data_IF_353407797308
#
_entry.id   IF_353407797308
#
_cell.length_a   1.000
_cell.length_b   1.000
_cell.length_c   1.000
_cell.angle_alpha   90.00
_cell.angle_beta   90.00
_cell.angle_gamma   90.00
#
_symmetry.space_group_name_H-M   'P 1'
#
loop_
_entity.id
_entity.type
_entity.pdbx_description
1 polymer ?
#
# COMPACT_ATOMS: atom_id res chain seq x y z
N UNK A 1 -8.45 18.26 -27.44
CA UNK A 1 -7.73 16.87 -26.94
C UNK A 1 -8.43 16.35 -25.59
N UNK A 2 -9.20 15.49 -25.35
CA UNK A 2 -9.93 15.47 -23.82
C UNK A 2 -9.28 15.11 -22.85
N UNK A 3 -8.79 15.30 -21.95
CA UNK A 3 -7.49 14.85 -20.65
C UNK A 3 -9.33 13.23 -20.86
N UNK A 4 -8.40 12.59 -21.02
CA UNK A 4 -8.92 10.81 -20.46
C UNK A 4 -8.20 10.46 -19.34
N UNK A 5 -8.67 10.73 -18.08
CA UNK A 5 -8.70 10.01 -16.91
C UNK A 5 -9.10 8.70 -16.97
N UNK A 6 -8.21 7.94 -17.23
CA UNK A 6 -8.67 6.33 -16.23
C UNK A 6 -8.87 6.14 -15.12
N UNK A 7 -10.20 6.32 -14.81
CA UNK A 7 -10.68 5.30 -13.11
C UNK A 7 -9.88 4.39 -13.38
N UNK A 8 -8.75 3.59 -12.86
CA UNK A 8 -8.67 2.02 -12.39
C UNK A 8 -9.46 1.83 -12.02
N UNK A 9 -9.94 0.25 -13.42
CA UNK A 9 -11.07 -0.07 -13.06
C UNK A 9 -10.61 -1.63 -12.32
N UNK A 10 -11.05 -1.61 -11.26
CA UNK A 10 -10.79 -2.35 -9.83
C UNK A 10 -11.43 -3.50 -10.18
N UNK A 11 -10.79 -4.50 -10.19
CA UNK A 11 -11.08 -6.14 -10.22
C UNK A 11 -11.29 -6.37 -8.70
N UNK A 12 -12.52 -7.28 -9.13
CA UNK A 12 -13.15 -7.88 -7.64
C UNK A 12 -11.74 -8.46 -7.08
N UNK A 13 -11.38 -8.30 -5.93
CA UNK A 13 -10.17 -9.07 -5.03
C UNK A 13 -10.27 -10.46 -4.64
N UNK A 14 -9.17 -11.02 -5.85
CA UNK A 14 -8.95 -12.75 -5.52
C UNK A 14 -8.59 -12.79 -3.94
N UNK A 15 -8.24 -11.83 -2.90
CA UNK A 15 -8.34 -11.98 -1.65
C UNK A 15 -9.35 -12.09 -0.60
N UNK A 16 -10.75 -12.70 -1.27
CA UNK A 16 -11.89 -12.80 -0.42
C UNK A 16 -11.64 -14.29 -0.45
N UNK A 17 -10.75 -15.10 -1.08
CA UNK A 17 -10.08 -16.44 -1.13
C UNK A 17 -9.86 -17.04 0.65
N UNK A 18 -9.90 -15.84 1.62
CA UNK A 18 -9.22 -15.50 2.66
C UNK A 18 -10.37 -14.93 3.71
N UNK A 19 -11.62 -14.97 3.46
CA UNK A 19 -12.67 -14.58 4.15
C UNK A 19 -12.97 -15.68 4.09
N UNK A 20 -13.22 -16.80 4.93
CA UNK A 20 -14.08 -18.47 4.92
C UNK A 20 -15.17 -18.00 4.67
N UNK A 21 -15.77 -17.86 3.08
CA UNK A 21 -17.37 -17.88 2.79
C UNK A 21 -18.09 -19.00 3.18
N UNK A 22 -17.46 -20.27 3.78
CA UNK A 22 -18.12 -21.19 4.48
C UNK A 22 -18.96 -21.60 5.24
N UNK A 23 -18.48 -20.69 6.43
CA UNK A 23 -18.50 -20.40 7.82
C UNK A 23 -19.87 -20.05 7.67
N UNK A 24 -20.61 -20.83 9.03
CA UNK A 24 -21.88 -19.85 9.96
C UNK A 24 -21.73 -18.47 10.24
N UNK A 25 -22.13 -17.74 10.64
CA UNK A 25 -22.42 -16.47 11.34
C UNK A 25 -22.05 -16.97 12.73
N UNK A 26 -22.87 -18.20 13.70
CA UNK A 26 -22.63 -18.63 14.64
C UNK A 26 -21.08 -19.15 14.73
N UNK A 27 -20.38 -19.70 13.48
CA UNK A 27 -19.12 -20.09 14.10
C UNK A 27 -18.06 -19.15 13.64
N UNK A 28 -18.51 -18.09 13.28
CA UNK A 28 -17.44 -16.75 13.27
C UNK A 28 -17.45 -15.45 13.97
N UNK A 29 -18.45 -16.12 15.11
CA UNK A 29 -18.63 -15.69 16.02
C UNK A 29 -17.68 -16.37 17.22
N UNK A 30 -17.72 -17.49 17.25
CA UNK A 30 -16.54 -18.27 18.10
C UNK A 30 -14.91 -18.59 17.84
N UNK A 31 -15.02 -17.46 16.71
CA UNK A 31 -13.41 -17.22 16.21
C UNK A 31 -12.89 -16.38 17.28
N UNK A 32 -11.28 -16.87 17.95
CA UNK A 32 -10.77 -16.82 19.18
C UNK A 32 -10.16 -15.25 18.33
N UNK A 33 -9.68 -14.05 19.23
CA UNK A 33 -9.35 -12.84 19.11
C UNK A 33 -8.05 -12.79 18.31
N UNK A 34 -7.46 -13.84 18.46
CA UNK A 34 -5.86 -13.80 17.72
C UNK A 34 -5.83 -14.45 16.31
N UNK A 35 -7.14 -15.05 15.78
CA UNK A 35 -7.59 -16.10 14.70
C UNK A 35 -7.56 -14.83 13.43
N UNK A 36 -8.48 -13.76 14.03
CA UNK A 36 -9.34 -12.06 13.49
C UNK A 36 -7.89 -11.22 13.39
N UNK A 37 -7.01 -11.59 14.69
CA UNK A 37 -5.47 -10.37 14.73
C UNK A 37 -4.64 -10.98 12.79
N UNK A 38 -4.55 -12.31 13.09
CA UNK A 38 -3.36 -13.15 12.40
C UNK A 38 -4.22 -13.04 10.81
N UNK A 39 -5.59 -12.87 10.73
CA UNK A 39 -6.52 -12.98 8.97
C UNK A 39 -5.96 -11.28 8.65
N UNK A 40 -6.27 -10.23 9.57
CA UNK A 40 -6.26 -8.86 8.69
C UNK A 40 -4.54 -8.67 8.70
N UNK A 41 -4.34 -9.37 9.73
CA UNK A 41 -2.33 -8.89 9.25
C UNK A 41 -2.14 -9.92 8.16
N UNK A 42 -2.00 -10.74 7.41
CA UNK A 42 -2.41 -11.50 6.64
C UNK A 42 -2.47 -10.75 5.48
N UNK A 43 -4.20 -10.30 5.83
CA UNK A 43 -4.89 -9.50 4.78
C UNK A 43 -3.50 -8.06 4.10
N UNK A 44 -3.58 -7.25 5.18
CA UNK A 44 -2.86 -6.64 5.29
C UNK A 44 -1.60 -6.10 4.18
N UNK A 45 -0.49 -7.24 4.71
CA UNK A 45 0.51 -7.75 4.47
C UNK A 45 0.52 -7.93 2.68
N UNK A 46 -0.35 -9.06 2.62
CA UNK A 46 -0.54 -8.98 0.54
C UNK A 46 -0.93 -7.90 0.00
N UNK A 47 -1.25 -6.85 0.37
CA UNK A 47 -2.02 -5.55 0.02
C UNK A 47 -0.50 -4.90 0.06
N UNK A 48 0.17 -4.74 0.99
CA UNK A 48 1.06 -3.77 0.98
C UNK A 48 2.45 -4.16 0.32
N UNK A 49 2.97 -5.50 0.64
CA UNK A 49 4.18 -5.69 0.09
C UNK A 49 3.84 -7.17 -0.18
N UNK A 50 3.24 -7.52 -1.69
CA UNK A 50 2.80 -8.55 -1.98
C UNK A 50 4.13 -9.50 -2.47
N UNK A 51 4.42 -10.54 -2.74
CA UNK A 51 5.10 -11.67 -2.55
C UNK A 51 5.62 -11.45 -4.06
N UNK A 52 6.62 -10.75 -4.38
CA UNK A 52 7.04 -10.45 -5.70
C UNK A 52 7.15 -11.93 -6.45
N UNK A 53 6.95 -11.79 -7.44
CA UNK A 53 7.14 -12.67 -8.45
C UNK A 53 5.88 -12.66 -9.71
N UNK A 54 6.90 -12.36 -10.92
CA UNK A 54 6.17 -12.82 -12.11
C UNK A 54 6.55 -14.31 -12.53
N UNK A 55 5.22 -15.17 -12.36
CA UNK A 55 5.49 -16.35 -13.40
C UNK A 55 5.91 -16.07 -14.80
N UNK A 56 6.97 -16.23 -15.02
CA UNK A 56 8.03 -16.24 -16.55
C UNK A 56 6.58 -16.94 -17.48
N UNK A 57 6.67 -15.45 -18.43
CA UNK A 57 4.84 -15.85 -19.21
C UNK A 57 5.16 -16.87 -19.65
N UNK A 58 6.26 -18.18 -19.83
CA UNK A 58 6.18 -19.40 -20.36
C UNK A 58 5.04 -20.30 -19.75
N UNK A 59 4.30 -19.90 -18.46
CA UNK A 59 3.78 -20.54 -17.50
C UNK A 59 2.48 -20.08 -17.53
N UNK A 60 1.71 -19.92 -18.20
CA UNK A 60 -0.10 -19.37 -18.75
C UNK A 60 -0.93 -19.90 -17.96
N UNK A 61 -0.72 -20.77 -17.28
CA UNK A 61 -1.51 -21.69 -15.99
C UNK A 61 -1.29 -21.18 -14.54
N UNK A 62 -0.29 -20.67 -14.75
CA UNK A 62 -0.44 -19.87 -13.14
C UNK A 62 0.41 -18.27 -12.76
N UNK A 63 -0.66 -17.72 -13.78
CA UNK A 63 -0.15 -16.08 -14.25
C UNK A 63 -1.51 -15.25 -14.19
N UNK A 64 -2.54 -15.79 -13.07
CA UNK A 64 -3.51 -15.14 -12.94
C UNK A 64 -4.03 -14.79 -11.35
N UNK A 65 -2.79 -14.66 -10.28
CA UNK A 65 -3.14 -14.16 -9.32
C UNK A 65 -2.66 -12.88 -9.28
N UNK A 66 -3.94 -11.71 -10.07
CA UNK A 66 -3.96 -10.57 -9.79
C UNK A 66 -4.51 -9.90 -8.45
N UNK A 67 -4.34 -9.60 -7.91
CA UNK A 67 -4.86 -8.62 -6.25
C UNK A 67 -4.50 -7.32 -6.90
N UNK A 68 -5.59 -6.82 -6.43
CA UNK A 68 -5.59 -5.55 -6.49
C UNK A 68 -4.97 -5.08 -5.20
N UNK A 69 -3.49 -4.95 -5.42
CA UNK A 69 -2.43 -4.50 -4.42
C UNK A 69 -2.63 -2.78 -4.17
N UNK A 70 -3.68 -2.47 -3.27
CA UNK A 70 -4.21 -1.12 -3.05
C UNK A 70 -4.79 -1.02 -1.72
N UNK A 71 -4.11 0.15 -0.84
CA UNK A 71 -4.77 0.40 0.33
C UNK A 71 -6.30 0.29 0.60
N UNK A 72 -7.14 0.49 -0.19
CA UNK A 72 -8.35 0.95 0.64
C UNK A 72 -8.96 -0.37 0.26
N UNK A 73 -8.26 -1.83 -0.47
CA UNK A 73 -8.73 -2.95 -0.63
C UNK A 73 -8.89 -3.82 0.85
N UNK A 74 -7.92 -3.28 1.43
CA UNK A 74 -7.90 -3.69 3.37
C UNK A 74 -9.04 -3.11 3.84
N UNK A 75 -9.55 -2.04 3.27
CA UNK A 75 -10.96 -1.43 4.09
C UNK A 75 -11.92 -2.26 3.49
N UNK A 76 -12.06 -2.03 1.88
CA UNK A 76 -13.29 -2.47 1.74
C UNK A 76 -13.30 -4.10 2.50
N UNK A 77 -12.33 -5.06 2.65
CA UNK A 77 -12.39 -6.42 2.97
C UNK A 77 -12.96 -5.93 4.70
N UNK A 78 -12.60 -5.07 5.19
CA UNK A 78 -12.91 -4.73 6.50
C UNK A 78 -14.65 -4.89 6.50
N UNK A 79 -15.21 -3.72 5.70
CA UNK A 79 -17.02 -3.67 5.07
C UNK A 79 -17.18 -4.68 4.66
N UNK A 80 -16.30 -5.50 3.98
CA UNK A 80 -17.87 -7.23 3.86
C UNK A 80 -17.11 -7.65 5.00
N UNK A 81 -16.13 -7.89 5.92
CA UNK A 81 -16.22 -8.70 7.16
C UNK A 81 -17.67 -8.36 8.39
N UNK A 82 -17.72 -6.93 8.22
CA UNK A 82 -18.91 -6.45 9.10
C UNK A 82 -20.06 -7.09 8.19
N UNK A 83 -20.23 -6.83 7.17
CA UNK A 83 -21.50 -7.81 6.16
C UNK A 83 -21.64 -9.19 6.32
N UNK A 84 -20.40 -10.02 6.96
CA UNK A 84 -20.64 -11.24 6.99
C UNK A 84 -20.78 -11.42 8.52
N UNK A 85 -21.43 -10.76 9.20
CA UNK A 85 -21.73 -10.37 10.66
C UNK A 85 -20.57 -10.87 11.91
N UNK A 86 -19.17 -10.60 11.35
CA UNK A 86 -18.20 -10.47 12.18
C UNK A 86 -18.27 -9.46 13.51
N UNK A 87 -17.71 -10.02 14.66
CA UNK A 87 -18.32 -9.16 15.73
C UNK A 87 -17.46 -7.82 15.32
N UNK A 88 -18.17 -7.16 16.16
CA UNK A 88 -17.73 -5.52 16.01
C UNK A 88 -16.32 -5.08 16.36
N UNK A 89 -16.41 -5.98 18.14
CA UNK A 89 -15.41 -5.46 18.94
C UNK A 89 -13.93 -6.13 18.64
N UNK A 90 -14.12 -7.71 18.13
CA UNK A 90 -13.02 -8.10 17.36
C UNK A 90 -12.60 -7.34 16.09
N UNK A 91 -13.21 -7.28 15.12
CA UNK A 91 -12.43 -6.33 14.50
C UNK A 91 -12.30 -4.88 14.39
N UNK A 92 -12.78 -4.68 15.53
CA UNK A 92 -12.05 -2.97 16.27
C UNK A 92 -10.86 -3.55 16.62
N UNK A 93 -10.59 -4.29 17.95
CA UNK A 93 -9.49 -4.56 18.73
C UNK A 93 -8.37 -5.05 17.47
N UNK A 94 -8.55 -6.05 16.28
CA UNK A 94 -7.85 -6.54 15.30
C UNK A 94 -7.26 -5.72 14.77
N UNK A 95 -8.03 -4.85 14.19
CA UNK A 95 -7.87 -3.57 12.75
C UNK A 95 -7.03 -2.79 13.76
N UNK A 96 -7.52 -1.89 14.84
CA UNK A 96 -6.63 -1.38 15.71
C UNK A 96 -5.12 -2.10 16.04
N UNK A 97 -5.21 -3.22 16.39
CA UNK A 97 -3.99 -4.30 17.02
C UNK A 97 -2.87 -4.01 15.31
N UNK A 98 -3.51 -4.43 14.34
CA UNK A 98 -2.64 -4.31 13.27
C UNK A 98 -2.15 -3.12 12.89
N UNK A 99 -3.02 -1.97 12.68
CA UNK A 99 -2.66 -0.79 12.56
C UNK A 99 -1.80 -0.15 13.35
N UNK A 100 -1.74 -0.26 14.55
CA UNK A 100 -0.75 0.52 15.72
C UNK A 100 0.73 -0.08 15.59
N UNK A 101 0.68 -1.12 14.68
CA UNK A 101 1.99 -1.83 14.48
C UNK A 101 2.89 -0.68 13.45
N UNK A 102 3.99 -0.51 13.86
CA UNK A 102 5.13 -0.14 13.04
C UNK A 102 5.97 -1.21 12.32
N UNK A 103 6.03 -2.68 12.68
CA UNK A 103 6.85 -3.42 12.62
C UNK A 103 5.67 -4.79 12.73
N UNK A 104 4.99 -5.44 11.17
CA UNK A 104 4.32 -6.58 11.27
C UNK A 104 5.64 -7.80 10.85
N UNK A 105 5.49 -9.08 11.25
CA UNK A 105 6.09 -10.24 11.12
C UNK A 105 5.24 -11.14 11.07
N UNK A 106 4.94 -12.21 9.69
CA UNK A 106 4.31 -13.06 9.79
C UNK A 106 4.87 -14.41 9.37
N UNK A 107 4.22 -15.38 10.05
CA UNK A 107 4.79 -16.29 8.82
C UNK A 107 4.25 -16.88 7.67
N UNK A 108 3.29 -16.75 7.27
CA UNK A 108 2.80 -16.66 5.83
C UNK A 108 4.18 -16.12 4.72
N UNK A 109 5.34 -16.63 4.56
CA UNK A 109 6.29 -16.56 3.70
C UNK A 109 5.77 -15.78 2.56
N UNK A 110 5.96 -15.00 2.09
CA UNK A 110 6.02 -14.87 1.21
C UNK A 110 6.41 -15.45 -0.16
N UNK A 111 5.66 -16.33 -0.59
CA UNK A 111 6.32 -17.52 -1.76
C UNK A 111 7.46 -17.29 -2.66
N UNK A 112 8.53 -17.69 -2.13
CA UNK A 112 9.65 -17.90 -3.09
C UNK A 112 9.52 -18.47 -4.08
N UNK A 113 9.00 -17.98 -5.35
CA UNK A 113 9.12 -19.35 -6.65
C UNK A 113 10.43 -19.23 -6.89
N UNK A 114 11.21 -20.65 -6.46
CA UNK A 114 12.23 -21.32 -7.08
C UNK A 114 12.98 -22.33 -5.46
N UNK A 115 12.16 -22.86 -5.19
CA UNK A 115 12.63 -24.35 -5.10
C UNK A 115 11.94 -25.50 -5.20
N UNK A 116 12.57 -26.50 -6.03
CA UNK A 116 12.24 -27.45 -6.18
C UNK A 116 11.31 -27.92 -5.12
N UNK A 117 10.07 -28.82 -5.93
CA UNK A 117 9.00 -29.68 -4.79
C UNK A 117 9.61 -30.83 -4.21
N UNK A 118 10.79 -30.40 -3.54
CA UNK A 118 11.66 -32.18 -2.92
C UNK A 118 12.36 -31.54 -1.73
N UNK A 119 11.68 -30.44 -1.12
CA UNK A 119 12.24 -30.20 0.27
C UNK A 119 10.82 -29.29 1.33
N UNK A 120 10.58 -29.69 1.66
CA UNK A 120 9.20 -29.05 2.45
C UNK A 120 8.88 -27.90 2.02
N UNK A 121 8.18 -27.04 1.98
CA UNK A 121 7.94 -25.35 1.74
C UNK A 121 8.30 -25.03 3.36
N UNK A 122 9.24 -24.54 3.48
CA UNK A 122 9.80 -23.60 4.38
C UNK A 122 9.53 -22.34 4.62
N UNK A 123 7.85 -22.18 4.99
CA UNK A 123 7.61 -21.08 5.43
C UNK A 123 8.63 -19.68 5.66
N UNK A 124 9.00 -18.99 4.82
CA UNK A 124 9.87 -17.96 5.36
C UNK A 124 9.61 -16.75 6.28
N UNK A 125 9.76 -16.63 7.42
CA UNK A 125 8.94 -15.79 8.32
C UNK A 125 9.62 -14.14 7.75
N UNK A 126 8.72 -13.02 6.95
CA UNK A 126 8.94 -12.06 7.14
C UNK A 126 8.40 -11.36 7.60
N UNK A 127 9.74 -10.32 8.00
CA UNK A 127 9.14 -8.73 8.91
C UNK A 127 8.82 -7.70 8.07
N UNK A 128 8.00 -7.27 7.84
CA UNK A 128 7.54 -6.03 7.43
C UNK A 128 7.22 -4.70 7.94
N UNK A 129 8.18 -4.30 7.63
CA UNK A 129 7.95 -2.32 8.38
C UNK A 129 6.87 -1.46 7.42
N UNK A 130 5.99 -1.55 8.01
CA UNK A 130 4.84 -0.84 7.63
C UNK A 130 5.09 1.09 7.97
N UNK A 131 6.33 1.45 8.71
CA UNK A 131 6.57 2.93 8.63
C UNK A 131 6.27 3.61 7.69
N UNK A 132 6.85 3.17 6.12
CA UNK A 132 6.76 4.03 4.90
C UNK A 132 5.48 4.21 4.33
N UNK A 133 4.39 3.13 4.73
CA UNK A 133 2.69 3.80 4.63
C UNK A 133 1.96 4.14 5.63
N UNK A 134 2.51 4.72 6.90
CA UNK A 134 1.76 5.05 8.08
C UNK A 134 0.90 5.85 7.72
N UNK A 135 1.70 7.27 6.91
CA UNK A 135 0.93 8.50 6.60
C UNK A 135 0.06 8.20 5.46
N UNK A 136 -0.45 7.15 4.61
CA UNK A 136 -1.54 6.77 3.49
C UNK A 136 -2.31 5.75 4.36
N UNK A 137 -1.64 5.11 5.49
CA UNK A 137 -3.01 4.22 6.01
C UNK A 137 -3.61 4.88 7.47
N UNK A 138 -3.11 6.14 7.81
CA UNK A 138 -3.67 6.99 8.61
C UNK A 138 -4.97 7.92 7.77
N UNK A 139 -4.24 8.07 6.40
CA UNK A 139 -5.21 9.23 5.45
C UNK A 139 -6.52 8.21 5.55
N UNK A 140 -5.87 6.78 4.52
CA UNK A 140 -7.26 5.89 4.21
C UNK A 140 -7.88 5.20 5.44
N UNK A 141 -7.56 5.37 7.27
CA UNK A 141 -8.58 5.33 8.10
C UNK A 141 -10.03 6.66 8.05
N UNK A 142 -9.23 7.99 7.73
CA UNK A 142 -10.11 8.60 7.96
C UNK A 142 -11.11 9.03 7.07
N UNK A 143 -10.61 8.76 5.72
CA UNK A 143 -11.60 8.39 4.35
C UNK A 143 -12.52 7.21 4.67
N UNK A 144 -11.91 6.02 4.86
CA UNK A 144 -13.07 4.93 5.22
C UNK A 144 -13.82 5.05 6.17
N UNK A 145 -13.56 5.53 7.57
CA UNK A 145 -13.91 5.80 9.24
C UNK A 145 -15.89 5.57 9.11
N UNK A 146 -16.22 6.48 8.24
CA UNK A 146 -17.95 6.78 7.44
C UNK A 146 -18.58 5.13 7.13
N UNK A 147 -17.50 4.06 6.63
CA UNK A 147 -18.36 2.72 6.34
C UNK A 147 -18.12 1.85 6.72
N UNK A 148 -17.35 2.27 8.39
CA UNK A 148 -17.47 1.26 9.27
C UNK A 148 -18.18 1.25 10.74
N UNK A 149 -19.22 0.71 10.67
CA UNK A 149 -19.36 0.77 11.95
C UNK A 149 -18.84 0.72 13.22
N UNK A 150 -17.02 1.10 13.46
CA UNK A 150 -16.34 0.85 14.17
C UNK A 150 -15.04 1.77 14.10
N UNK A 151 -14.72 2.15 15.02
CA UNK A 151 -13.83 3.23 15.21
C UNK A 151 -12.31 2.95 14.52
N UNK A 152 -11.62 3.31 13.86
CA UNK A 152 -10.28 2.87 12.93
C UNK A 152 -9.58 4.23 13.74
N UNK A 153 -7.97 4.12 14.31
CA UNK A 153 -7.58 5.14 14.59
C UNK A 153 -6.04 4.54 15.79
N UNK A 154 -5.33 5.30 15.66
CA UNK A 154 -3.92 5.16 16.59
C UNK A 154 -4.13 6.10 17.86
N UNK A 155 -4.70 5.95 18.66
CA UNK A 155 -4.73 6.41 19.81
C UNK A 155 -5.76 7.96 19.78
N UNK A 156 -6.73 8.43 20.77
CA UNK A 156 -7.55 9.45 20.45
C UNK A 156 -6.95 10.58 20.27
N UNK A 157 -5.53 10.56 20.78
CA UNK A 157 -5.14 11.86 20.48
C UNK A 157 -4.31 12.71 19.14
N UNK A 158 -4.54 11.64 18.41
CA UNK A 158 -3.42 11.37 17.07
C UNK A 158 -4.69 11.41 15.39
N UNK A 159 -5.83 11.54 16.19
CA UNK A 159 -7.08 11.44 15.11
C UNK A 159 -7.47 12.63 14.10
N UNK A 160 -6.49 11.99 12.84
CA UNK A 160 -6.71 12.84 11.46
C UNK A 160 -8.28 13.18 11.21
N UNK A 161 -8.74 14.38 11.14
CA UNK A 161 -9.62 14.69 10.63
C UNK A 161 -9.62 15.02 9.22
N UNK A 162 -11.14 15.33 8.41
CA UNK A 162 -11.18 15.11 7.63
C UNK A 162 -10.41 15.97 6.71
N UNK A 163 -10.78 17.26 7.14
CA UNK A 163 -10.40 18.95 6.53
C UNK A 163 -8.61 18.82 6.39
N UNK A 164 -7.64 18.18 6.87
CA UNK A 164 -6.30 17.99 7.01
C UNK A 164 -6.00 16.91 6.16
N UNK A 165 -7.16 16.34 5.06
CA UNK A 165 -6.37 15.49 3.93
C UNK A 165 -6.91 16.14 2.64
N UNK A 166 -6.02 16.23 1.96
CA UNK A 166 -5.96 17.08 0.51
C UNK A 166 -5.90 16.08 -0.66
N UNK A 167 -6.59 16.54 -1.77
CA UNK A 167 -5.65 15.25 -2.85
C UNK A 167 -4.60 16.30 -3.45
N UNK A 168 -3.95 15.23 -3.61
CA UNK A 168 -2.02 15.70 -4.38
C UNK A 168 -2.27 15.36 -5.53
N UNK A 169 -1.32 15.94 -6.36
CA UNK A 169 -0.82 15.50 -8.02
C UNK A 169 0.61 15.90 -8.03
N UNK A 170 0.98 15.11 -8.19
CA UNK A 170 2.80 14.65 -8.53
C UNK A 170 3.03 14.56 -10.12
N UNK A 171 3.98 15.24 -10.80
CA UNK A 171 4.28 15.06 -11.87
C UNK A 171 5.82 13.86 -11.87
N UNK A 172 5.32 12.91 -12.64
CA UNK A 172 7.12 12.47 -12.36
C UNK A 172 7.04 12.09 -14.20
N UNK A 173 8.34 12.76 -14.33
CA UNK A 173 8.54 12.66 -15.92
C UNK A 173 8.56 11.14 -16.46
N UNK A 174 8.39 10.41 -17.60
CA UNK A 174 8.30 9.41 -17.84
C UNK A 174 9.65 9.23 -18.76
N UNK A 175 10.39 8.11 -18.53
CA UNK A 175 11.33 8.01 -19.11
C UNK A 175 11.14 7.16 -20.50
N UNK A 176 10.17 7.97 -21.35
CA UNK A 176 10.25 7.17 -22.85
C UNK A 176 9.99 5.54 -22.45
N UNK A 177 9.58 5.02 -21.84
CA UNK A 177 8.68 4.04 -21.53
C UNK A 177 6.98 4.06 -21.49
N UNK A 178 5.86 3.30 -22.37
CA UNK A 178 4.87 3.61 -22.70
C UNK A 178 4.22 3.06 -21.61
N UNK A 179 3.59 3.55 -20.75
CA UNK A 179 2.36 2.59 -19.74
C UNK A 179 1.32 1.40 -20.85
N UNK A 180 2.31 0.53 -21.02
CA UNK A 180 2.13 -0.38 -21.60
C UNK A 180 1.09 -1.36 -21.43
N UNK A 181 0.88 -1.26 -20.14
CA UNK A 181 0.12 -2.71 -19.32
C UNK A 181 -1.23 -2.33 -18.81
N UNK A 182 -2.47 -3.09 -19.32
CA UNK A 182 -3.65 -2.56 -18.85
C UNK A 182 -3.97 -3.16 -17.24
N UNK A 183 -2.89 -2.69 -16.52
CA UNK A 183 -2.98 -2.43 -14.64
C UNK A 183 -2.56 -3.75 -14.31
N UNK A 184 -1.09 -3.21 -13.52
CA UNK A 184 -0.63 -3.37 -12.40
C UNK A 184 -1.28 -1.88 -11.69
N UNK A 185 -0.90 -2.19 -10.42
CA UNK A 185 -1.39 -1.06 -9.31
C UNK A 185 -0.06 -0.47 -9.37
N UNK A 186 0.22 0.84 -8.93
CA UNK A 186 1.39 1.99 -9.25
C UNK A 186 0.92 2.49 -7.57
N UNK A 187 2.26 2.55 -7.10
CA UNK A 187 2.55 3.30 -6.24
C UNK A 187 3.47 4.54 -6.87
N UNK A 188 3.18 5.82 -6.08
CA UNK A 188 4.17 6.54 -5.61
C UNK A 188 5.29 6.38 -4.28
N UNK A 189 6.59 6.46 -4.60
CA UNK A 189 7.96 6.14 -3.90
C UNK A 189 8.45 7.70 -3.37
N UNK A 190 7.82 8.64 -2.44
CA UNK A 190 8.92 9.42 -1.71
C UNK A 190 9.60 8.93 -1.04
N UNK A 191 11.46 9.59 -1.57
CA UNK A 191 12.25 9.18 -0.88
C UNK A 191 12.97 10.67 -0.91
N UNK A 192 13.69 10.24 0.49
CA UNK A 192 14.83 11.70 0.56
C UNK A 192 16.47 11.45 0.32
N UNK A 193 16.57 11.94 -0.42
CA UNK A 193 18.44 12.14 -1.21
C UNK A 193 19.20 12.25 -0.20
N UNK A 194 18.87 11.57 0.95
CA UNK A 194 19.93 11.53 1.59
C UNK A 194 20.83 10.38 1.81
N UNK A 195 20.52 9.47 1.23
CA UNK A 195 21.32 8.12 1.00
C UNK A 195 21.37 8.20 -0.38
N UNK A 196 22.84 7.89 -0.96
CA UNK A 196 23.03 7.23 -2.61
C UNK A 196 22.22 5.81 -2.29
N UNK A 197 21.68 5.00 -2.04
CA UNK A 197 20.96 3.89 -2.13
C UNK A 197 20.23 3.96 -3.30
N UNK A 198 20.62 2.26 -3.91
CA UNK A 198 19.72 1.91 -5.45
C UNK A 198 18.35 1.66 -5.05
N UNK A 199 17.88 1.72 -5.06
CA UNK A 199 16.25 2.02 -4.62
C UNK A 199 15.38 1.12 -6.13
N UNK A 200 16.85 0.28 -6.33
CA UNK A 200 16.13 -1.23 -7.93
C UNK A 200 16.02 -2.20 -6.71
N UNK A 201 15.88 -2.22 -5.92
CA UNK A 201 15.33 -3.35 -4.59
C UNK A 201 13.94 -3.02 -3.79
N UNK A 202 13.11 -1.90 -3.67
CA UNK A 202 12.51 -1.40 -2.57
C UNK A 202 12.05 -2.82 -1.88
N UNK A 203 11.73 -3.77 -2.61
CA UNK A 203 10.68 -4.72 -1.41
C UNK A 203 12.02 -5.74 -1.25
N UNK A 204 13.31 -5.83 -1.17
CA UNK A 204 14.12 -6.20 0.12
C UNK A 204 14.43 -5.03 0.85
N UNK A 205 14.15 -3.82 0.53
CA UNK A 205 14.64 -2.64 1.57
C UNK A 205 13.36 -2.87 2.37
N UNK A 206 11.91 -2.85 2.29
CA UNK A 206 10.66 -3.33 3.12
C UNK A 206 10.60 -4.59 3.90
N UNK A 207 11.01 -5.49 3.25
CA UNK A 207 11.39 -6.75 4.06
C UNK A 207 12.46 -7.23 4.70
N UNK A 208 13.72 -5.84 4.68
CA UNK A 208 15.05 -6.68 4.97
C UNK A 208 15.19 -7.44 4.93
N UNK A 209 15.41 -7.95 3.94
CA UNK A 209 16.17 -8.88 2.81
C UNK A 209 17.16 -8.25 2.40
N UNK A 210 18.08 -7.60 2.43
CA UNK A 210 18.63 -6.57 1.92
C UNK A 210 20.33 -7.08 2.23
N UNK A 211 21.02 -6.82 1.39
CA UNK A 211 22.55 -7.36 1.88
C UNK A 211 22.71 -6.72 3.41
N UNK A 212 23.92 -7.82 4.07
CA UNK A 212 23.89 -7.09 5.37
C UNK A 212 24.78 -5.35 5.49
N UNK A 213 25.25 -5.33 4.30
CA UNK A 213 26.35 -3.82 4.40
C UNK A 213 25.17 -3.12 4.04
N UNK A 214 23.69 -3.08 3.64
CA UNK A 214 22.78 -2.48 2.86
C UNK A 214 21.74 -2.37 4.08
N UNK A 215 22.14 -3.07 5.32
CA UNK A 215 20.72 -2.96 6.30
C UNK A 215 20.58 -1.47 7.27
N UNK A 216 21.41 -1.06 7.41
CA UNK A 216 21.80 0.04 8.21
C UNK A 216 20.76 1.39 7.69
N UNK A 217 21.36 1.32 6.62
CA UNK A 217 21.00 2.58 5.01
C UNK A 217 19.19 2.09 5.03
N UNK A 218 19.03 0.64 4.56
CA UNK A 218 17.42 0.47 4.39
C UNK A 218 16.78 0.96 5.14
N UNK A 219 17.22 0.48 6.51
CA UNK A 219 16.65 0.58 7.98
C UNK A 219 16.21 2.72 8.24
N UNK A 220 17.15 3.23 7.87
CA UNK A 220 17.43 4.45 7.95
C UNK A 220 15.93 5.13 7.01
N UNK A 221 16.22 4.69 5.81
CA UNK A 221 15.08 5.00 4.28
C UNK A 221 13.63 4.35 4.92
N UNK A 222 13.67 3.21 5.66
CA UNK A 222 12.14 2.87 6.20
C UNK A 222 11.48 4.08 6.91
N UNK A 223 12.45 4.34 7.98
CA UNK A 223 11.89 4.77 9.45
C UNK A 223 11.71 6.09 9.38
N UNK A 224 12.68 6.93 8.19
CA UNK A 224 12.47 8.26 8.31
C UNK A 224 12.70 9.51 6.81
N UNK A 225 12.75 8.44 6.29
CA UNK A 225 13.08 9.25 4.48
C UNK A 225 12.45 8.04 3.15
N UNK A 226 11.16 7.88 3.74
CA UNK A 226 10.27 7.62 2.58
C UNK A 226 8.82 7.29 3.17
N UNK A 227 8.33 7.37 1.80
CA UNK A 227 6.58 7.38 2.13
C UNK A 227 6.16 6.92 0.70
N UNK A 228 5.32 6.25 0.93
CA UNK A 228 4.75 5.12 -0.35
C UNK A 228 2.92 5.40 -0.06
N UNK A 229 2.88 5.78 -1.15
CA UNK A 229 0.96 5.87 -1.87
C UNK A 229 0.37 5.28 -2.78
N UNK A 230 -0.65 4.77 -2.59
CA UNK A 230 -1.48 4.24 -3.89
C UNK A 230 -1.36 5.53 -4.56
N UNK A 231 -1.34 5.36 -6.12
CA UNK A 231 -1.84 6.29 -7.09
C UNK A 231 -3.63 6.22 -6.89
N UNK A 232 -4.25 6.66 -6.92
CA UNK A 232 -5.32 6.59 -7.59
C UNK A 232 -6.12 6.98 -8.74
N UNK A 233 -5.74 7.94 -9.44
CA UNK A 233 -5.36 8.81 -11.10
C UNK A 233 -4.34 8.55 -11.26
N UNK A 234 -4.34 8.27 -12.90
CA UNK A 234 -3.17 8.49 -14.00
C UNK A 234 -3.66 9.21 -14.69
N UNK A 235 -2.82 10.52 -15.06
CA UNK A 235 -2.82 11.45 -16.09
C UNK A 235 -1.95 10.98 -17.22
N UNK A 236 -2.19 9.91 -18.05
CA UNK A 236 -0.80 9.94 -19.15
C UNK A 236 -0.24 11.40 -19.55
N UNK A 237 -1.33 11.61 -19.94
CA UNK A 237 -0.55 13.35 -21.08
C UNK A 237 0.18 14.45 -19.95
N UNK A 238 -0.23 14.30 -18.56
CA UNK A 238 0.29 15.58 -17.87
C UNK A 238 1.42 14.55 -17.41
N UNK A 239 1.20 13.52 -17.48
CA UNK A 239 2.73 12.49 -16.47
C UNK A 239 2.40 12.64 -14.74
N UNK A 240 1.25 12.58 -14.56
CA UNK A 240 0.79 12.80 -13.22
C UNK A 240 0.44 11.94 -12.55
N UNK A 241 0.32 11.48 -11.16
CA UNK A 241 0.34 10.68 -10.24
C UNK A 241 -0.67 11.36 -9.36
N UNK A 242 -1.89 10.96 -9.26
CA UNK A 242 -3.13 11.49 -8.33
C UNK A 242 -3.22 10.63 -6.63
N UNK A 243 -3.28 11.03 -5.73
CA UNK A 243 -3.57 10.56 -4.75
C UNK A 243 -4.41 11.66 -3.30
N UNK A 244 -4.64 10.95 -2.82
CA UNK A 244 -5.29 11.83 -1.37
C UNK A 244 -4.31 11.21 -0.43
N UNK A 245 -3.91 12.76 0.69
CA UNK A 245 -2.82 12.18 1.69
C UNK A 245 -3.11 12.97 2.79
N UNK A 246 -2.47 13.18 3.78
CA UNK A 246 -2.70 13.93 5.19
C UNK A 246 -1.95 15.12 4.70
N UNK A 247 -2.06 16.10 5.15
CA UNK A 247 -1.36 17.91 4.20
C UNK A 247 -0.14 17.94 5.20
N UNK A 248 0.04 17.50 6.40
CA UNK A 248 1.27 18.22 7.38
C UNK A 248 2.24 17.33 6.47
N UNK A 249 1.98 15.88 6.31
CA UNK A 249 3.29 15.32 5.51
C UNK A 249 3.72 15.91 4.30
N UNK A 250 2.77 16.09 3.43
CA UNK A 250 3.22 16.94 2.37
C UNK A 250 3.74 18.31 2.36
N UNK A 251 2.95 19.10 2.89
CA UNK A 251 3.88 20.03 3.61
C UNK A 251 5.67 20.23 4.41
N UNK A 252 5.24 18.80 4.98
CA UNK A 252 6.99 18.50 5.29
C UNK A 252 7.36 18.63 4.40
N UNK A 253 7.72 17.73 3.24
CA UNK A 253 8.37 17.28 2.37
C UNK A 253 8.29 18.84 1.48
N UNK A 254 7.13 19.36 0.71
CA UNK A 254 7.44 20.69 0.25
C UNK A 254 8.14 21.39 0.75
N UNK A 255 8.64 21.78 2.03
CA UNK A 255 9.03 22.67 3.13
C UNK A 255 10.58 22.08 3.11
N UNK A 256 10.96 20.93 3.03
CA UNK A 256 12.12 20.10 2.90
C UNK A 256 12.96 19.63 1.20
N UNK A 257 12.39 21.00 0.59
CA UNK A 257 12.79 20.58 -1.13
C UNK A 257 14.07 21.62 -1.21
N UNK A 258 15.03 20.97 -1.36
CA UNK A 258 14.58 19.70 -2.95
C UNK A 258 15.46 18.39 -1.84
N UNK A 259 15.09 17.90 -1.21
CA UNK A 259 15.71 17.03 -0.45
C UNK A 259 14.96 15.86 -0.66
N UNK A 260 13.72 15.86 -1.44
CA UNK A 260 12.79 14.82 -1.96
C UNK A 260 12.60 14.73 -3.63
N UNK A 261 12.95 13.24 -3.59
CA UNK A 261 12.52 12.90 -5.12
C UNK A 261 11.57 11.58 -4.90
N UNK A 262 10.42 11.41 -6.09
CA UNK A 262 9.48 10.63 -6.74
C UNK A 262 9.57 9.51 -7.69
N UNK A 263 9.31 8.61 -7.13
CA UNK A 263 9.04 7.38 -8.14
C UNK A 263 8.04 6.77 -8.80
N UNK A 264 7.76 6.57 -9.66
CA UNK A 264 6.42 5.25 -9.77
C UNK A 264 7.11 3.98 -9.76
N UNK A 265 6.12 3.01 -9.00
CA UNK A 265 6.64 1.72 -8.59
C UNK A 265 5.48 0.99 -9.31
N UNK A 266 5.79 -0.25 -9.69
CA UNK A 266 4.99 -1.29 -10.19
C UNK A 266 4.85 -2.47 -8.27
N UNK A 267 3.91 -2.80 -8.03
CA UNK A 267 3.63 -3.60 -6.74
C UNK A 267 4.01 -5.00 -6.56
N UNK A 268 3.95 -5.35 -8.13
CA UNK A 268 3.89 -6.99 -9.07
C UNK A 268 5.60 -7.07 -9.32
N UNK A 269 6.45 -6.14 -9.99
CA UNK A 269 7.66 -6.44 -9.66
C UNK A 269 9.11 -5.60 -9.18
N UNK A 270 7.83 -4.61 -8.05
CA UNK A 270 9.10 -3.78 -7.33
C UNK A 270 10.32 -3.62 -7.69
N UNK A 271 10.03 -2.89 -8.95
CA UNK A 271 11.50 -2.02 -9.85
C UNK A 271 10.28 -0.43 -10.21
N UNK A 272 11.28 0.52 -10.36
CA UNK A 272 10.92 1.34 -10.61
C UNK A 272 10.44 1.97 -12.39
N UNK A 273 9.13 1.96 -12.50
CA UNK A 273 8.54 2.34 -14.02
C UNK A 273 9.01 3.90 -14.47
N UNK A 274 8.73 4.59 -13.35
CA UNK A 274 9.08 6.27 -13.75
C UNK A 274 9.76 6.41 -12.51
N UNK A 275 10.67 7.52 -12.59
CA UNK A 275 11.64 7.91 -11.60
C UNK A 275 11.53 9.40 -12.13
N UNK A 276 12.72 10.50 -11.47
CA UNK A 276 12.88 11.37 -11.29
C UNK A 276 13.99 11.74 -12.42
N UNK A 277 13.38 12.47 -13.17
CA UNK A 277 14.87 13.40 -14.09
C UNK A 277 15.59 14.10 -13.62
N UNK A 278 17.20 13.46 -13.45
CA UNK A 278 18.07 14.30 -12.56
C UNK A 278 18.48 15.52 -12.47
N UNK A 279 17.28 16.10 -13.48
CA UNK A 279 17.48 17.40 -13.94
C UNK A 279 15.80 18.27 -13.73
N UNK A 280 14.99 17.59 -13.76
CA UNK A 280 13.56 17.86 -13.07
C UNK A 280 13.11 17.75 -11.53
N UNK A 281 12.60 19.59 -11.03
CA UNK A 281 11.86 19.63 -9.77
C UNK A 281 11.03 18.77 -9.65
N UNK A 282 10.66 18.51 -8.28
CA UNK A 282 9.38 17.67 -8.09
C UNK A 282 8.56 18.56 -8.06
N UNK A 283 7.57 18.85 -8.89
CA UNK A 283 6.15 19.40 -8.94
C UNK A 283 5.09 18.83 -8.74
N UNK A 284 4.71 18.95 -7.60
CA UNK A 284 3.35 18.88 -6.27
C UNK A 284 2.42 19.76 -6.70
N UNK A 285 1.43 19.28 -6.87
CA UNK A 285 0.21 20.57 -6.67
C UNK A 285 -0.85 20.22 -5.78
N UNK A 286 -1.32 20.79 -4.75
CA UNK A 286 -2.14 20.67 -4.18
C UNK A 286 -3.58 21.42 -4.85
N UNK A 287 -4.52 20.29 -4.64
CA UNK A 287 -5.91 20.23 -5.31
C UNK A 287 -7.15 20.72 -3.94
N UNK A 288 -7.63 19.72 -3.94
CA UNK A 288 -9.63 19.59 -3.46
C UNK A 288 -9.28 19.62 -2.05
N UNK A 289 -9.81 19.91 -0.96
CA UNK A 289 -9.42 19.50 0.40
C UNK A 289 -10.93 18.39 0.57
N UNK A 290 -10.54 17.18 1.23
CA UNK A 290 -11.53 15.74 1.85
C UNK A 290 -12.83 16.69 2.52
N UNK A 291 -13.78 16.66 2.16
CA UNK A 291 -14.93 16.86 3.17
C UNK A 291 -15.58 18.63 2.68
N UNK A 292 -14.67 19.42 1.61
CA UNK A 292 -15.52 20.44 0.65
C UNK A 292 -16.40 20.09 -0.31
N UNK A 293 -17.48 19.51 -0.24
CA UNK A 293 -18.66 19.55 -0.78
C UNK A 293 -20.03 20.34 -0.62
N UNK A 294 -19.35 21.84 -0.39
CA UNK A 294 -20.78 22.49 -1.02
C UNK A 294 -21.04 22.31 -2.31
N UNK A 295 -21.11 21.17 -3.03
CA UNK A 295 -21.58 21.27 -4.27
C UNK A 295 -22.17 20.02 -4.53
N UNK A 296 -22.59 19.38 -3.47
CA UNK A 296 -23.79 18.21 -4.16
C UNK A 296 -25.24 18.65 -3.48
#
# INVERSE_FOLDING_TARGET
MQNQSFPMIYGLPLSWRLVPQDDSKEERAEWGQRHVENMLQNLLLRVMVPPGGRPHWRNKIRAQEWFPFNMWTFFRALVHLQDLGFDKESLFRGTNYVLSRTHITSEYGLKSHASDNRHGSWYVMTSVDLQPWSAELTTQCCLWQGLLDFVVGRDKDDTLLPHQIHKYGVKIAARGKEFTDERPEHIVVFVRRVHAFPMDDLHGILTGTVDRELRDVASSIRNEHCHIVTVWEWYEVEERAVFWMRDDVMEEMLRDYPTWDAMVYRTDVWTPVLGPDKTSPLDIVKWEQWGDQDNM
#
